data_IF_068253912907
#
_entry.id   IF_068253912907
#
_cell.length_a   1.000
_cell.length_b   1.000
_cell.length_c   1.000
_cell.angle_alpha   90.00
_cell.angle_beta   90.00
_cell.angle_gamma   90.00
#
_symmetry.space_group_name_H-M   'P 1'
#
loop_
_entity.id
_entity.type
_entity.pdbx_description
1 polymer ?
#
# COMPACT_ATOMS: atom_id res chain seq x y z
N UNK A 1 12.50 -10.34 -3.57
CA UNK A 1 10.80 -10.16 -4.12
C UNK A 1 9.72 -9.68 -2.86
N UNK A 2 10.41 -10.42 -1.19
CA UNK A 2 9.54 -10.18 -0.21
C UNK A 2 9.25 -8.92 0.28
N UNK A 3 9.94 -8.14 -0.04
CA UNK A 3 8.90 -6.48 0.16
C UNK A 3 7.91 -6.40 -0.76
N UNK A 4 7.25 -6.62 -2.22
CA UNK A 4 6.41 -6.05 -2.57
C UNK A 4 5.11 -6.58 -2.38
N UNK A 5 5.25 -7.69 -2.18
CA UNK A 5 3.82 -8.73 -1.41
C UNK A 5 3.48 -7.47 0.42
N UNK A 6 3.94 -7.51 1.21
CA UNK A 6 4.10 -6.84 2.05
C UNK A 6 3.69 -5.17 1.85
N UNK A 7 4.31 -4.62 0.86
CA UNK A 7 3.58 -3.35 0.58
C UNK A 7 3.03 -3.36 -0.08
N UNK A 8 1.98 -4.47 -0.85
CA UNK A 8 0.41 -4.51 -1.49
C UNK A 8 -0.25 -4.93 -0.18
N UNK A 9 -0.06 -5.70 0.81
CA UNK A 9 -0.60 -5.89 1.70
C UNK A 9 -1.07 -4.04 2.50
N UNK A 10 0.04 -3.55 2.82
CA UNK A 10 0.10 -2.56 3.97
C UNK A 10 -0.80 -1.61 3.35
N UNK A 11 -0.82 -1.68 1.61
CA UNK A 11 -1.55 -0.59 1.16
C UNK A 11 -2.99 -0.62 1.21
N UNK A 12 -3.33 -2.23 0.74
CA UNK A 12 -4.62 -2.60 0.59
C UNK A 12 -5.41 -2.32 2.16
N UNK A 13 -4.67 -3.08 3.26
CA UNK A 13 -5.19 -2.71 4.16
C UNK A 13 -5.68 -1.14 4.48
N UNK A 14 -5.03 -0.29 4.43
CA UNK A 14 -4.98 1.06 4.40
C UNK A 14 -6.06 1.63 3.49
N UNK A 15 -6.37 1.08 2.64
CA UNK A 15 -7.50 1.52 1.25
C UNK A 15 -9.06 0.80 2.30
N UNK A 16 -8.80 -0.55 2.82
CA UNK A 16 -9.98 -0.66 3.31
C UNK A 16 -10.76 -0.27 4.97
N UNK A 17 -9.32 0.58 4.81
CA UNK A 17 -9.92 1.35 6.72
C UNK A 17 -9.77 2.37 6.49
N UNK A 18 -9.78 3.06 4.88
CA UNK A 18 -10.48 4.54 4.78
C UNK A 18 -11.81 4.06 4.56
N UNK A 19 -12.10 3.13 4.07
CA UNK A 19 -12.96 2.73 3.26
C UNK A 19 -14.56 2.35 4.64
N UNK A 20 -13.79 1.90 5.50
CA UNK A 20 -15.03 1.63 6.69
C UNK A 20 -15.10 3.34 7.37
N UNK A 21 -14.10 3.95 7.73
CA UNK A 21 -15.18 5.10 7.64
C UNK A 21 -15.97 6.10 6.98
N UNK A 22 -16.49 5.50 5.50
CA UNK A 22 -17.64 6.28 4.82
C UNK A 22 -18.16 5.24 3.97
N UNK A 23 -19.32 5.26 5.12
CA UNK A 23 -20.65 4.41 4.82
C UNK A 23 -21.33 4.23 3.48
N UNK A 24 -20.93 5.45 2.49
CA UNK A 24 -21.41 5.45 1.39
C UNK A 24 -20.67 5.34 -0.09
N UNK A 25 -18.87 4.62 0.55
CA UNK A 25 -18.40 4.28 -0.67
C UNK A 25 -17.92 3.39 0.18
N UNK A 26 -17.97 2.09 -0.34
CA UNK A 26 -17.83 0.66 0.02
C UNK A 26 -16.68 -0.10 -1.08
N UNK A 27 -15.87 -0.10 -0.40
CA UNK A 27 -14.59 -0.81 -1.39
C UNK A 27 -14.33 -2.59 -0.75
N UNK A 28 -14.48 -3.61 -1.97
CA UNK A 28 -14.31 -5.25 -1.58
C UNK A 28 -12.59 -5.30 -1.20
N UNK A 29 -12.72 -6.50 -0.51
CA UNK A 29 -10.76 -6.58 -0.29
C UNK A 29 -10.06 -6.74 -1.85
N UNK A 30 -10.72 -7.43 -2.73
CA UNK A 30 -10.31 -7.33 -3.80
C UNK A 30 -9.54 -6.51 -4.66
N UNK A 31 -10.96 -5.71 -4.53
CA UNK A 31 -10.70 -4.34 -5.14
C UNK A 31 -9.47 -3.35 -4.69
N UNK A 32 -9.82 -3.56 -3.24
CA UNK A 32 -8.11 -2.78 -2.33
C UNK A 32 -7.03 -3.40 -2.96
N UNK A 33 -6.85 -4.93 -2.99
CA UNK A 33 -5.69 -5.37 -3.23
C UNK A 33 -5.46 -4.70 -4.61
N UNK A 34 -6.67 -5.14 -5.53
CA UNK A 34 -6.19 -4.69 -7.15
C UNK A 34 -5.68 -3.40 -7.15
N UNK A 35 -5.98 -2.26 -6.40
CA UNK A 35 -5.62 -0.55 -6.11
C UNK A 35 -4.53 -0.73 -5.59
N UNK A 36 -3.96 -1.73 -4.77
CA UNK A 36 -2.78 -1.53 -4.35
C UNK A 36 -1.61 -2.37 -5.18
N UNK A 37 -1.76 -2.89 -5.68
CA UNK A 37 -1.31 -3.60 -6.94
C UNK A 37 -0.76 -2.39 -7.92
N UNK A 38 -1.56 -1.95 -8.46
CA UNK A 38 -1.94 -0.49 -9.46
C UNK A 38 -0.67 0.71 -8.59
N UNK A 39 -1.11 1.17 -7.65
CA UNK A 39 -0.39 2.03 -6.82
C UNK A 39 1.37 1.47 -7.06
N UNK A 40 1.40 0.46 -6.21
CA UNK A 40 2.96 -0.03 -6.44
C UNK A 40 3.63 -0.44 -7.67
N UNK A 41 2.74 -0.92 -9.07
CA UNK A 41 3.38 -0.53 -10.07
C UNK A 41 3.29 0.91 -10.32
N UNK A 42 2.86 1.83 -10.29
CA UNK A 42 2.76 3.18 -10.71
C UNK A 42 3.91 3.82 -10.14
N UNK A 43 4.45 3.29 -9.05
CA UNK A 43 5.70 4.07 -8.09
C UNK A 43 6.70 3.32 -9.01
N UNK A 44 6.72 1.45 -9.19
CA UNK A 44 7.64 1.45 -9.69
C UNK A 44 8.21 2.23 -11.16
N UNK A 45 7.38 2.32 -12.40
CA UNK A 45 7.56 2.85 -13.44
C UNK A 45 8.05 4.40 -12.97
N UNK A 46 7.50 5.08 -12.11
CA UNK A 46 8.02 6.45 -11.53
C UNK A 46 9.81 6.03 -11.18
N UNK A 47 10.07 5.04 -11.51
CA UNK A 47 11.41 4.66 -10.67
C UNK A 47 11.82 5.09 -9.15
N UNK A 48 10.64 4.82 -8.21
CA UNK A 48 10.33 5.13 -6.77
C UNK A 48 9.86 3.82 -6.29
N UNK A 49 10.95 3.30 -5.37
CA UNK A 49 10.86 2.48 -4.64
C UNK A 49 10.52 2.15 -3.68
N UNK A 50 9.44 1.51 -2.40
CA UNK A 50 9.30 1.42 -1.52
C UNK A 50 10.16 0.67 -0.55
N UNK A 51 10.51 0.87 0.35
CA UNK A 51 11.68 0.07 0.72
C UNK A 51 11.08 0.36 2.65
N UNK A 52 11.25 -1.27 3.33
CA UNK A 52 11.51 -0.95 4.51
C UNK A 52 12.40 0.43 5.32
N UNK A 53 11.86 1.21 6.15
CA UNK A 53 12.77 2.13 6.98
C UNK A 53 13.45 1.32 7.53
N UNK A 54 14.79 1.16 7.58
CA UNK A 54 15.72 0.55 8.44
C UNK A 54 15.76 1.35 10.03
N UNK A 55 15.33 0.97 10.84
CA UNK A 55 15.20 1.78 11.79
C UNK A 55 16.92 2.62 12.47
N UNK A 56 17.57 2.52 11.43
CA UNK A 56 19.07 3.60 12.29
C UNK A 56 18.54 5.07 11.51
N UNK A 57 17.83 5.05 10.64
CA UNK A 57 17.56 6.35 10.08
C UNK A 57 16.39 7.55 11.35
N UNK A 58 16.03 6.78 12.37
CA UNK A 58 15.02 7.90 13.37
C UNK A 58 16.02 8.27 14.92
N UNK A 59 17.36 8.47 14.06
CA UNK A 59 18.55 9.43 14.91
C UNK A 59 19.17 10.33 14.09
N UNK A 60 18.50 11.19 13.47
CA UNK A 60 19.63 12.62 13.74
C UNK A 60 18.72 13.88 13.56
#
# INVERSE_FOLDING_TARGET
>A
MDDLHQVNTIIASTICAFFKGHPDAQIGAEEAKLLAKQIAQALDEAGLQITAASPANAAQ
#
